data_IF_151205753819
#
_entry.id   IF_151205753819
#
_cell.length_a   1.000
_cell.length_b   1.000
_cell.length_c   1.000
_cell.angle_alpha   90.00
_cell.angle_beta   90.00
_cell.angle_gamma   90.00
#
_symmetry.space_group_name_H-M   'P 1'
#
loop_
_entity.id
_entity.type
_entity.pdbx_description
1 polymer ?
#
# COMPACT_ATOMS: atom_id res chain seq x y z
N UNK A 1 5.65 5.76 10.68
CA UNK A 1 5.30 4.76 9.76
C UNK A 1 4.43 3.62 10.58
N UNK A 2 3.49 2.69 10.43
CA UNK A 2 3.73 1.80 11.40
C UNK A 2 3.27 0.68 10.49
N UNK A 3 3.77 -0.32 10.26
CA UNK A 3 4.08 -1.32 9.35
C UNK A 3 3.33 -2.54 9.34
N UNK A 4 1.76 -2.01 9.46
CA UNK A 4 0.71 -3.22 9.70
C UNK A 4 0.60 -4.23 8.69
N UNK A 5 1.49 -4.57 7.54
CA UNK A 5 0.83 -5.72 6.66
C UNK A 5 1.69 -6.72 7.51
N UNK A 6 0.92 -8.14 7.82
CA UNK A 6 1.49 -9.24 8.46
C UNK A 6 2.18 -10.16 7.18
N UNK A 7 1.93 -10.00 5.64
CA UNK A 7 2.20 -10.46 4.54
C UNK A 7 3.15 -9.98 3.10
N UNK A 8 3.69 -11.11 2.20
CA UNK A 8 4.31 -10.61 1.54
C UNK A 8 3.13 -9.79 0.28
N UNK A 9 3.58 -9.06 -0.81
CA UNK A 9 2.98 -8.19 -1.85
C UNK A 9 2.26 -9.84 -2.91
N UNK A 10 0.98 -9.81 -2.45
CA UNK A 10 -0.17 -10.56 -3.00
C UNK A 10 -0.78 -11.57 -2.13
N UNK A 11 -0.19 -11.77 -1.30
CA UNK A 11 -1.17 -12.64 0.34
C UNK A 11 -0.52 -14.06 0.57
N UNK A 12 -1.23 -14.70 1.10
CA UNK A 12 -0.59 -15.88 1.34
C UNK A 12 -1.51 -17.02 0.23
N UNK A 13 -1.29 -18.03 -0.29
CA UNK A 13 -2.23 -18.89 -1.03
C UNK A 13 -3.33 -19.48 0.14
N UNK A 14 -4.19 -19.48 -0.06
CA UNK A 14 -4.84 -20.54 1.01
C UNK A 14 -6.52 -20.66 0.37
N UNK A 15 -7.08 -21.93 1.32
CA UNK A 15 -8.42 -22.39 0.86
C UNK A 15 -9.45 -21.92 1.79
N UNK A 16 -10.23 -21.10 1.67
CA UNK A 16 -11.46 -20.98 2.28
C UNK A 16 -12.68 -21.41 1.60
N UNK A 17 -13.47 -21.83 2.99
CA UNK A 17 -14.63 -22.66 3.28
C UNK A 17 -15.98 -22.39 3.87
N UNK A 18 -16.94 -22.09 3.59
CA UNK A 18 -18.23 -21.61 4.62
C UNK A 18 -18.73 -23.12 5.62
N UNK A 19 -18.40 -22.63 6.89
CA UNK A 19 -18.57 -23.71 7.39
C UNK A 19 -17.46 -24.68 7.83
N UNK A 20 -17.47 -26.02 8.76
CA UNK A 20 -17.07 -26.37 8.78
C UNK A 20 -16.68 -27.90 7.94
N UNK A 21 -17.21 -28.03 6.49
CA UNK A 21 -17.19 -29.05 5.49
C UNK A 21 -16.72 -28.19 4.29
N UNK A 22 -15.24 -28.70 4.56
CA UNK A 22 -14.32 -28.38 3.10
C UNK A 22 -15.16 -28.94 1.73
N UNK A 23 -16.19 -28.98 1.31
CA UNK A 23 -16.97 -29.64 0.25
C UNK A 23 -16.63 -29.16 -0.71
N UNK A 24 -16.26 -27.77 -1.19
CA UNK A 24 -16.00 -27.15 -1.94
C UNK A 24 -14.83 -25.96 -1.94
N UNK A 25 -13.66 -26.03 -1.12
CA UNK A 25 -12.86 -24.82 -0.98
C UNK A 25 -12.55 -23.62 -1.92
N UNK A 26 -12.95 -22.44 -1.63
CA UNK A 26 -12.73 -21.13 -2.72
C UNK A 26 -11.07 -21.53 -2.72
N UNK A 27 -10.47 -21.74 -3.78
CA UNK A 27 -9.06 -20.68 -3.93
C UNK A 27 -8.61 -19.27 -4.01
N UNK A 28 -8.01 -18.69 -2.98
CA UNK A 28 -7.73 -17.63 -2.74
C UNK A 28 -6.20 -16.65 -2.44
N UNK A 29 -6.00 -15.91 -2.28
CA UNK A 29 -4.86 -15.09 -1.39
C UNK A 29 -5.37 -14.25 0.33
N UNK A 30 -5.15 -15.18 1.11
CA UNK A 30 -5.09 -14.64 2.67
C UNK A 30 -4.33 -13.14 2.79
N UNK A 31 -4.73 -11.73 3.70
CA UNK A 31 -4.07 -11.10 3.72
C UNK A 31 -4.78 -11.02 5.21
N UNK A 32 -3.63 -10.69 6.36
CA UNK A 32 -4.33 -10.49 7.51
C UNK A 32 -3.68 -8.73 8.32
N UNK A 33 -3.92 -8.12 8.99
CA UNK A 33 -3.42 -7.06 9.26
C UNK A 33 -4.05 -7.47 11.13
N UNK A 34 -2.84 -6.70 11.71
CA UNK A 34 -2.89 -6.79 13.19
C UNK A 34 -2.36 -5.80 13.62
N UNK A 35 -2.90 -5.06 14.77
CA UNK A 35 -2.39 -3.44 15.64
C UNK A 35 -2.73 -4.45 17.13
N UNK A 36 -1.84 -5.10 17.27
CA UNK A 36 -1.89 -5.16 18.86
C UNK A 36 -2.15 -4.60 19.59
N UNK A 37 -1.34 -3.55 19.89
CA UNK A 37 -1.45 -2.09 20.82
C UNK A 37 -2.89 -1.69 21.30
N UNK A 38 -3.48 -1.43 19.72
CA UNK A 38 -4.62 -0.91 19.06
C UNK A 38 -6.51 -1.60 19.40
N UNK A 39 -5.46 -3.30 19.57
CA UNK A 39 -6.46 -4.37 19.02
C UNK A 39 -7.44 -4.17 18.38
N UNK A 40 -6.57 -3.59 16.81
CA UNK A 40 -7.47 -3.83 15.56
C UNK A 40 -7.04 -4.86 14.66
N UNK A 41 -7.94 -5.42 13.90
CA UNK A 41 -7.69 -6.35 12.70
C UNK A 41 -8.39 -6.65 11.90
N UNK A 42 -7.92 -6.73 10.62
CA UNK A 42 -8.37 -7.17 9.35
C UNK A 42 -8.07 -8.75 8.95
N UNK A 43 -8.76 -9.16 8.74
CA UNK A 43 -8.63 -10.45 7.61
C UNK A 43 -9.41 -10.27 6.19
N UNK A 44 -8.53 -10.25 5.81
CA UNK A 44 -8.86 -10.00 4.09
C UNK A 44 -8.29 -11.37 3.44
N UNK A 45 -9.60 -11.90 2.56
CA UNK A 45 -9.62 -12.71 1.21
C UNK A 45 -9.65 -12.51 -0.04
N UNK A 46 -8.60 -12.47 -0.94
CA UNK A 46 -8.72 -12.04 -1.93
C UNK A 46 -8.79 -13.11 -2.97
N UNK A 47 -10.18 -12.78 -4.68
CA UNK A 47 -10.43 -13.69 -5.24
C UNK A 47 -10.00 -13.22 -6.42
N UNK A 48 -9.18 -13.77 -7.59
CA UNK A 48 -9.33 -13.17 -8.83
C UNK A 48 -10.42 -13.91 -9.78
N UNK A 49 -11.03 -12.96 -9.92
CA UNK A 49 -12.17 -13.23 -11.71
C UNK A 49 -12.65 -12.46 -11.75
N UNK A 50 -13.24 -13.45 -13.15
CA UNK A 50 -13.04 -12.03 -14.57
C UNK A 50 -14.56 -11.42 -14.00
N UNK A 51 -14.33 -9.87 -14.30
CA UNK A 51 -15.58 -9.01 -13.82
C UNK A 51 -16.08 -8.41 -15.84
N UNK A 52 -17.16 -8.21 -15.47
CA UNK A 52 -17.82 -7.31 -16.62
C UNK A 52 -17.43 -6.24 -16.31
N UNK A 53 -16.68 -5.71 -17.91
CA UNK A 53 -16.58 -4.51 -18.35
C UNK A 53 -14.65 -4.46 -17.97
N UNK A 54 -13.83 -5.92 -17.86
CA UNK A 54 -12.58 -5.86 -17.59
C UNK A 54 -12.38 -7.55 -18.61
N UNK A 55 -11.06 -6.50 -19.20
CA UNK A 55 -10.65 -7.83 -20.19
C UNK A 55 -9.98 -9.07 -19.04
N UNK A 56 -9.10 -8.46 -18.12
CA UNK A 56 -8.59 -9.34 -17.26
C UNK A 56 -9.26 -9.64 -16.06
N UNK A 57 -8.72 -10.51 -15.35
CA UNK A 57 -9.00 -10.95 -14.06
C UNK A 57 -9.11 -10.04 -13.12
N UNK A 58 -9.89 -9.25 -12.35
CA UNK A 58 -10.00 -8.02 -11.33
C UNK A 58 -10.13 -8.95 -10.13
N UNK A 59 -9.24 -8.78 -8.89
CA UNK A 59 -9.11 -8.96 -7.54
C UNK A 59 -10.84 -8.21 -6.94
N UNK A 60 -11.26 -9.32 -6.50
CA UNK A 60 -12.27 -8.96 -5.34
C UNK A 60 -12.01 -9.52 -3.71
N UNK A 61 -12.20 -8.82 -2.98
CA UNK A 61 -11.58 -8.71 -1.59
C UNK A 61 -12.85 -8.84 -0.48
N UNK A 62 -12.85 -9.95 0.34
CA UNK A 62 -13.54 -10.34 1.11
C UNK A 62 -13.31 -9.91 2.28
N UNK A 63 -13.50 -9.15 3.04
CA UNK A 63 -12.98 -7.98 4.53
C UNK A 63 -13.60 -8.43 5.98
N UNK A 64 -12.63 -9.50 6.70
CA UNK A 64 -13.65 -9.88 7.86
C UNK A 64 -12.76 -8.83 8.99
N UNK A 65 -13.53 -7.96 9.21
CA UNK A 65 -12.59 -6.73 10.01
C UNK A 65 -13.24 -7.04 11.29
N UNK A 66 -12.04 -6.84 11.98
CA UNK A 66 -12.38 -6.92 13.43
C UNK A 66 -13.68 -6.76 14.61
N UNK A 67 -14.14 -5.70 13.84
CA UNK A 67 -15.28 -5.53 14.71
C UNK A 67 -16.58 -6.29 14.53
N UNK A 68 -16.64 -7.09 13.35
CA UNK A 68 -17.68 -7.96 13.11
C UNK A 68 -17.09 -9.46 13.37
N UNK A 69 -15.95 -9.30 13.98
CA UNK A 69 -15.62 -10.86 14.63
C UNK A 69 -16.25 -11.08 15.75
N UNK A 70 -16.66 -12.26 16.43
CA UNK A 70 -17.04 -12.51 17.67
C UNK A 70 -16.54 -12.79 18.19
N UNK A 71 -16.05 -12.14 19.87
CA UNK A 71 -15.16 -12.19 20.69
C UNK A 71 -14.55 -13.71 21.11
N UNK A 72 -13.49 -14.07 21.03
CA UNK A 72 -13.22 -15.86 21.63
C UNK A 72 -13.66 -17.10 20.64
N UNK A 73 -14.29 -16.25 19.41
CA UNK A 73 -14.63 -17.82 18.19
C UNK A 73 -13.18 -18.02 17.19
N UNK A 74 -12.42 -17.29 17.43
CA UNK A 74 -11.40 -16.80 16.21
C UNK A 74 -10.36 -17.97 17.02
N UNK A 75 -10.15 -19.17 16.28
CA UNK A 75 -9.16 -20.47 16.43
C UNK A 75 -8.28 -20.91 15.46
N UNK A 76 -6.91 -20.90 15.65
CA UNK A 76 -5.85 -21.36 14.84
C UNK A 76 -5.34 -22.60 14.83
N UNK A 77 -5.66 -23.62 14.32
CA UNK A 77 -5.65 -25.14 14.35
C UNK A 77 -4.61 -25.99 13.72
N UNK A 78 -3.74 -27.13 13.84
CA UNK A 78 -2.83 -27.60 12.80
C UNK A 78 -3.95 -28.49 11.87
N UNK A 79 -3.93 -28.46 11.28
CA UNK A 79 -4.76 -29.20 10.02
C UNK A 79 -3.86 -30.33 10.03
N UNK A 80 -4.11 -31.70 10.94
CA UNK A 80 -3.78 -33.27 11.02
C UNK A 80 -3.82 -34.02 9.18
N UNK A 81 -5.67 -33.75 9.25
CA UNK A 81 -5.82 -34.48 7.14
C UNK A 81 -5.80 -33.15 6.40
N UNK A 82 -4.96 -33.51 5.57
CA UNK A 82 -4.77 -32.59 3.83
C UNK A 82 -6.13 -32.96 3.75
N UNK A 83 -7.29 -31.72 3.28
CA UNK A 83 -8.06 -31.48 2.52
C UNK A 83 -7.75 -31.65 0.80
N UNK A 84 -8.60 -32.15 0.31
CA UNK A 84 -8.80 -31.48 -1.26
C UNK A 84 -8.06 -30.61 -1.94
N UNK A 85 -7.13 -30.49 -2.92
CA UNK A 85 -6.29 -29.46 -3.17
C UNK A 85 -5.48 -28.73 -2.44
N UNK A 86 -4.70 -29.41 -0.98
CA UNK A 86 -3.76 -28.82 -0.42
C UNK A 86 -2.37 -28.25 -0.82
N UNK A 87 -2.41 -28.98 -2.29
CA UNK A 87 -1.43 -29.15 -3.15
C UNK A 87 -0.98 -27.86 -3.61
N UNK A 88 -2.04 -27.14 -3.91
CA UNK A 88 -2.15 -25.38 -4.66
C UNK A 88 -1.79 -24.62 -3.55
N UNK A 89 -1.89 -25.32 -2.71
CA UNK A 89 -1.70 -24.51 -1.33
C UNK A 89 -0.59 -24.27 -0.55
N UNK A 90 -0.15 -25.83 -0.60
CA UNK A 90 1.78 -26.15 0.14
C UNK A 90 3.19 -25.65 -0.71
N UNK A 91 3.79 -25.13 0.16
CA UNK A 91 4.86 -24.86 -0.41
C UNK A 91 5.39 -25.94 -1.26
N UNK A 92 5.96 -25.90 -2.08
CA UNK A 92 6.50 -27.27 -3.13
C UNK A 92 7.55 -27.79 -2.74
N UNK A 93 8.27 -27.59 -1.60
CA UNK A 93 9.51 -28.07 -1.49
C UNK A 93 9.97 -28.00 0.37
N UNK A 94 9.29 -27.80 0.82
CA UNK A 94 9.12 -28.04 2.33
C UNK A 94 7.89 -28.41 2.71
N UNK A 95 8.02 -29.08 3.84
CA UNK A 95 7.05 -30.16 4.52
C UNK A 95 6.30 -28.88 4.80
N UNK A 96 4.67 -29.16 4.77
CA UNK A 96 3.68 -28.50 4.67
C UNK A 96 3.36 -28.35 5.73
N UNK A 97 3.61 -27.31 6.59
CA UNK A 97 2.80 -27.16 7.93
C UNK A 97 0.85 -26.02 8.04
N UNK A 98 0.61 -27.17 7.64
CA UNK A 98 -0.60 -26.20 7.26
C UNK A 98 -1.70 -26.22 8.73
N UNK A 99 -1.93 -24.67 8.60
CA UNK A 99 -2.97 -24.30 9.72
C UNK A 99 -4.10 -24.12 9.16
N UNK A 100 -5.42 -24.38 9.92
CA UNK A 100 -7.10 -23.92 9.87
C UNK A 100 -7.39 -22.41 10.57
N UNK A 101 -7.29 -21.06 10.09
CA UNK A 101 -8.04 -20.11 11.33
C UNK A 101 -9.24 -20.22 10.36
N UNK A 102 -10.04 -20.46 11.29
CA UNK A 102 -11.31 -20.57 11.95
C UNK A 102 -11.93 -19.29 12.32
N UNK A 103 -13.24 -18.15 11.81
CA UNK A 103 -13.27 -17.17 12.10
C UNK A 103 -15.03 -17.55 12.84
N UNK A 104 -15.33 -16.86 13.48
CA UNK A 104 -16.90 -16.55 13.81
C UNK A 104 -17.32 -15.24 13.73
N UNK A 105 -18.46 -15.06 12.76
CA UNK A 105 -18.72 -13.36 12.30
C UNK A 105 -20.05 -13.28 12.75
N UNK A 106 -20.23 -11.88 13.57
CA UNK A 106 -21.64 -11.61 14.07
C UNK A 106 -22.69 -11.17 12.64
N UNK A 107 -21.92 -10.55 11.99
CA UNK A 107 -22.68 -10.33 10.58
C UNK A 107 -21.71 -10.78 9.61
N UNK A 108 -22.53 -11.24 7.87
CA UNK A 108 -21.71 -11.18 6.96
C UNK A 108 -20.79 -10.16 6.55
N UNK A 109 -19.95 -10.50 5.61
CA UNK A 109 -18.58 -10.27 5.22
C UNK A 109 -18.76 -9.00 3.95
N UNK A 110 -17.92 -7.70 4.50
CA UNK A 110 -17.74 -7.01 3.19
C UNK A 110 -17.06 -6.91 1.90
N UNK A 111 -18.06 -7.24 1.13
CA UNK A 111 -17.01 -6.94 -1.05
C UNK A 111 -16.74 -6.24 -0.73
N UNK A 112 -14.85 -6.01 -1.50
CA UNK A 112 -14.44 -4.95 -2.00
C UNK A 112 -14.56 -5.21 -3.26
N UNK A 113 -14.83 -4.15 -4.38
CA UNK A 113 -14.49 -4.25 -6.02
C UNK A 113 -14.36 -3.19 -6.16
N UNK A 114 -13.06 -3.03 -7.42
CA UNK A 114 -12.54 -2.13 -8.04
C UNK A 114 -13.05 -1.05 -8.99
N UNK A 115 -14.41 -1.29 -9.33
CA UNK A 115 -15.53 -0.54 -9.64
C UNK A 115 -17.06 -0.61 -8.54
N UNK A 116 -17.49 0.33 -9.13
CA UNK A 116 -19.50 0.27 -8.92
C UNK A 116 -19.87 -0.32 -9.83
N UNK A 117 -19.74 -0.66 -10.91
CA UNK A 117 -20.42 -1.50 -12.18
C UNK A 117 -19.29 -3.03 -12.28
N UNK A 118 -18.62 -3.40 -11.45
CA UNK A 118 -17.92 -4.68 -12.12
C UNK A 118 -18.92 -5.36 -10.92
N UNK A 119 -19.43 -6.66 -12.15
CA UNK A 119 -20.56 -7.40 -11.73
C UNK A 119 -19.09 -8.90 -12.25
N UNK A 120 -19.15 -9.84 -10.96
CA UNK A 120 -18.63 -11.57 -11.28
C UNK A 120 -19.52 -11.82 -13.21
N UNK A 121 -18.52 -12.28 -14.13
CA UNK A 121 -19.12 -12.75 -15.31
C UNK A 121 -19.35 -14.04 -14.81
N UNK A 122 -20.99 -14.55 -15.44
CA UNK A 122 -21.66 -15.61 -15.02
C UNK A 122 -20.74 -17.02 -15.66
N UNK A 123 -19.87 -17.03 -16.08
CA UNK A 123 -19.27 -18.19 -17.13
C UNK A 123 -18.90 -19.48 -15.98
N UNK A 124 -18.89 -19.14 -14.65
CA UNK A 124 -18.51 -20.68 -14.06
C UNK A 124 -19.99 -20.36 -12.28
N UNK A 125 -20.71 -21.15 -12.77
CA UNK A 125 -21.62 -20.72 -12.01
C UNK A 125 -21.57 -21.43 -10.63
N UNK A 126 -20.68 -22.73 -10.64
CA UNK A 126 -20.31 -23.15 -9.38
C UNK A 126 -19.44 -22.27 -8.25
N UNK A 127 -18.66 -21.40 -9.28
CA UNK A 127 -17.57 -20.83 -8.20
C UNK A 127 -18.55 -19.44 -7.86
N UNK A 128 -18.82 -19.39 -8.52
CA UNK A 128 -19.57 -17.41 -8.32
C UNK A 128 -21.11 -18.22 -6.97
N UNK A 129 -21.20 -19.53 -7.33
CA UNK A 129 -22.36 -20.08 -6.07
C UNK A 129 -21.36 -20.20 -4.35
N UNK A 130 -20.59 -20.64 -5.02
CA UNK A 130 -19.10 -20.59 -3.22
C UNK A 130 -18.69 -19.65 -2.84
N UNK A 131 -18.48 -18.79 -3.57
CA UNK A 131 -18.04 -16.97 -3.36
C UNK A 131 -19.38 -16.57 -2.35
N UNK A 132 -20.65 -16.79 -2.97
CA UNK A 132 -21.30 -15.87 -2.23
C UNK A 132 -21.94 -16.53 -1.45
N UNK A 133 -22.09 -17.99 -1.08
CA UNK A 133 -21.59 -18.71 -0.03
C UNK A 133 -21.05 -18.29 1.07
N UNK A 134 -19.85 -18.50 1.03
CA UNK A 134 -18.26 -17.89 1.83
C UNK A 134 -18.54 -16.27 1.76
N UNK A 135 -18.93 -15.62 1.18
CA UNK A 135 -19.40 -13.96 1.21
C UNK A 135 -20.63 -13.98 2.66
N UNK A 136 -21.92 -15.03 2.48
CA UNK A 136 -22.78 -15.13 3.06
C UNK A 136 -22.49 -15.86 4.51
N UNK A 137 -21.26 -16.35 4.63
CA UNK A 137 -21.11 -17.60 5.95
C UNK A 137 -21.15 -16.87 7.12
N UNK A 138 -21.79 -16.98 8.10
CA UNK A 138 -21.23 -16.39 9.67
C UNK A 138 -19.94 -17.65 10.06
N UNK A 139 -19.37 -18.29 9.68
CA UNK A 139 -18.32 -19.55 10.43
C UNK A 139 -17.62 -19.38 9.04
N UNK A 140 -16.23 -18.90 8.85
CA UNK A 140 -15.16 -18.98 7.66
C UNK A 140 -14.17 -19.87 7.96
N UNK A 141 -13.38 -21.14 7.45
CA UNK A 141 -12.24 -21.38 7.82
C UNK A 141 -11.56 -21.24 6.89
N UNK A 142 -10.25 -20.72 7.08
CA UNK A 142 -9.28 -20.82 5.94
C UNK A 142 -8.08 -21.31 6.45
N UNK A 143 -8.09 -22.44 5.26
CA UNK A 143 -6.60 -22.67 5.70
C UNK A 143 -5.40 -22.71 4.64
N UNK A 144 -4.16 -22.87 5.13
CA UNK A 144 -3.27 -21.62 4.26
C UNK A 144 -1.55 -22.57 4.98
N UNK A 145 -0.63 -22.66 4.26
CA UNK A 145 0.44 -23.64 4.87
C UNK A 145 1.43 -22.17 5.69
N UNK A 146 1.66 -22.43 7.00
CA UNK A 146 1.95 -21.16 7.93
C UNK A 146 3.71 -21.17 7.29
N UNK A 147 4.09 -22.03 6.56
CA UNK A 147 6.01 -22.24 6.12
C UNK A 147 5.78 -20.91 5.25
N UNK A 148 4.89 -20.35 4.69
CA UNK A 148 4.83 -18.53 3.80
C UNK A 148 4.52 -18.03 4.75
N UNK A 149 4.46 -17.69 5.88
CA UNK A 149 4.37 -17.20 7.20
C UNK A 149 6.04 -16.96 7.55
N UNK A 150 6.25 -15.13 7.58
CA UNK A 150 7.38 -14.91 7.95
C UNK A 150 7.31 -15.14 9.60
N UNK A 151 8.31 -16.04 10.63
CA UNK A 151 8.43 -16.29 12.33
C UNK A 151 7.68 -15.34 12.26
N UNK A 152 7.73 -13.81 12.71
CA UNK A 152 7.95 -12.83 13.63
C UNK A 152 6.82 -12.77 13.47
N UNK A 153 6.11 -13.08 12.62
CA UNK A 153 4.40 -12.73 11.84
C UNK A 153 3.22 -13.54 12.55
N UNK A 154 4.35 -14.80 12.28
CA UNK A 154 3.00 -15.93 12.87
C UNK A 154 2.92 -15.79 14.35
N UNK A 155 3.40 -15.00 15.56
CA UNK A 155 3.36 -14.53 16.39
C UNK A 155 2.24 -13.96 16.56
N UNK A 156 1.76 -12.71 15.60
CA UNK A 156 1.00 -11.99 15.60
C UNK A 156 -0.32 -12.67 15.31
N UNK A 157 -0.57 -13.54 14.43
CA UNK A 157 -1.56 -14.00 13.77
C UNK A 157 -2.25 -14.99 15.15
N UNK A 158 -1.06 -15.87 15.71
CA UNK A 158 -1.66 -16.30 17.04
C UNK A 158 -2.40 -15.56 17.81
N UNK A 159 -1.85 -13.87 17.90
CA UNK A 159 -2.43 -13.00 19.06
C UNK A 159 -4.15 -12.54 18.30
N UNK A 160 -4.46 -13.36 17.41
CA UNK A 160 -6.06 -13.50 17.32
C UNK A 160 -6.51 -14.26 18.09
N UNK A 161 -6.32 -15.56 18.53
CA UNK A 161 -6.66 -16.06 19.43
C UNK A 161 -6.94 -15.72 20.61
N UNK A 162 -8.25 -15.70 20.92
CA UNK A 162 -8.74 -15.57 22.43
C UNK A 162 -8.53 -14.36 23.04
N UNK A 163 -8.29 -13.28 22.36
CA UNK A 163 -8.13 -11.80 22.29
C UNK A 163 -10.02 -11.33 22.57
N UNK A 164 -10.47 -10.94 23.70
CA UNK A 164 -11.93 -10.61 23.29
C UNK A 164 -11.70 -8.85 23.15
N UNK A 165 -12.97 -8.78 22.02
CA UNK A 165 -12.93 -7.37 21.54
C UNK A 165 -12.31 -6.77 20.86
N UNK A 166 -11.83 -7.30 19.46
CA UNK A 166 -10.74 -6.60 18.25
C UNK A 166 -11.57 -5.59 17.57
N UNK A 167 -11.26 -5.03 16.93
CA UNK A 167 -11.89 -3.65 16.33
C UNK A 167 -11.62 -3.39 14.90
N UNK A 168 -12.16 -2.73 14.14
CA UNK A 168 -11.41 -2.41 12.51
C UNK A 168 -10.61 -1.97 12.58
N UNK A 169 -9.60 -2.03 11.47
CA UNK A 169 -8.48 -0.85 10.73
C UNK A 169 -9.31 0.42 10.43
N UNK A 170 -8.83 1.51 10.46
CA UNK A 170 -9.25 2.50 9.69
C UNK A 170 -8.68 2.21 8.29
N UNK A 171 -9.43 1.75 7.13
CA UNK A 171 -8.36 1.58 5.69
C UNK A 171 -9.40 3.07 5.06
N UNK A 172 -8.65 3.48 4.39
CA UNK A 172 -9.31 4.23 3.23
C UNK A 172 -9.51 3.20 2.45
N UNK A 173 -10.54 3.42 1.56
CA UNK A 173 -11.96 3.05 0.89
C UNK A 173 -11.91 3.87 -0.64
N UNK A 174 -11.33 4.91 -0.57
CA UNK A 174 -11.50 5.92 -1.73
C UNK A 174 -11.42 5.27 -3.42
N UNK A 175 -10.80 4.15 -3.42
CA UNK A 175 -10.22 3.38 -5.14
C UNK A 175 -11.19 2.36 -4.48
N UNK A 176 -12.05 1.69 -3.73
CA UNK A 176 -12.86 0.47 -3.88
C UNK A 176 -14.15 1.05 -3.50
N UNK A 177 -15.15 -0.03 -4.33
CA UNK A 177 -16.40 0.18 -3.86
C UNK A 177 -16.49 -1.17 -3.10
N UNK A 178 -17.39 -0.55 -1.59
CA UNK A 178 -18.22 -1.53 -0.80
C UNK A 178 -19.26 -1.86 -1.59
N UNK A 179 -19.38 -3.73 -1.23
CA UNK A 179 -20.42 -3.97 -1.84
C UNK A 179 -21.13 -5.09 -0.50
N UNK A 180 -22.28 -5.66 -0.63
CA UNK A 180 -22.43 -6.96 0.20
C UNK A 180 -22.51 -8.05 -0.92
N UNK A 181 -22.76 -9.13 0.27
CA UNK A 181 -22.38 -10.91 -0.82
C UNK A 181 -23.80 -10.76 -2.08
N UNK A 182 -24.85 -9.57 -2.31
CA UNK A 182 -25.73 -9.87 -2.97
C UNK A 182 -25.03 -9.45 -4.83
N UNK A 183 -24.29 -9.33 -4.62
CA UNK A 183 -23.27 -8.75 -5.83
C UNK A 183 -23.30 -10.32 -6.91
N UNK A 184 -23.35 -11.44 -6.18
CA UNK A 184 -22.90 -12.81 -6.73
C UNK A 184 -24.43 -13.64 -6.72
N UNK A 185 -25.35 -12.31 -6.70
CA UNK A 185 -26.63 -13.41 -6.78
C UNK A 185 -27.02 -12.36 -8.26
N UNK A 186 -27.58 -13.95 -9.42
CA UNK A 186 -28.02 -13.86 -10.72
C UNK A 186 -28.91 -12.65 -10.83
N UNK A 187 -28.74 -12.02 -11.84
CA UNK A 187 -29.71 -10.39 -11.24
C UNK A 187 -31.14 -10.58 -11.46
N UNK A 188 -31.73 -10.15 -10.56
CA UNK A 188 -33.05 -9.37 -10.51
C UNK A 188 -32.48 -8.59 -11.46
N UNK A 189 -33.03 -7.65 -12.43
CA UNK A 189 -32.42 -6.70 -12.84
C UNK A 189 -32.82 -5.65 -11.91
N UNK A 190 -32.08 -4.92 -11.30
CA UNK A 190 -32.35 -3.90 -10.39
C UNK A 190 -33.44 -3.29 -10.88
N UNK A 191 -34.85 -3.34 -10.74
CA UNK A 191 -35.70 -2.57 -11.29
C UNK A 191 -35.40 -1.19 -11.23
N UNK A 192 -35.27 -0.88 -12.30
CA UNK A 192 -35.43 0.61 -12.66
C UNK A 192 -35.64 1.35 -11.62
N UNK A 193 -34.65 1.71 -10.49
CA UNK A 193 -35.37 2.74 -9.37
C UNK A 193 -35.30 4.00 -10.63
N UNK A 194 -37.03 4.08 -10.50
CA UNK A 194 -37.43 5.48 -11.25
C UNK A 194 -36.56 6.82 -10.63
N UNK A 195 -36.27 7.45 -11.56
CA UNK A 195 -35.41 8.66 -11.10
C UNK A 195 -36.22 9.41 -10.57
N UNK A 196 -35.55 9.48 -9.20
CA UNK A 196 -36.23 10.81 -8.07
C UNK A 196 -37.03 11.76 -8.83
N UNK A 197 -38.49 11.99 -9.30
CA UNK A 197 -39.06 12.96 -9.79
C UNK A 197 -38.55 14.66 -9.41
N UNK A 198 -37.75 14.84 -10.02
CA UNK A 198 -37.27 16.25 -9.67
C UNK A 198 -38.06 17.21 -10.19
N UNK A 199 -39.37 17.56 -9.10
CA UNK A 199 -39.91 18.46 -9.71
C UNK A 199 -39.28 20.50 -9.30
N UNK A 200 -38.84 20.52 -10.90
CA UNK A 200 -38.93 21.55 -11.32
C UNK A 200 -38.88 23.14 -10.36
N UNK A 201 -38.18 23.65 -9.68
CA UNK A 201 -38.20 24.29 -9.74
C UNK A 201 -36.97 25.50 -10.73
N UNK A 202 -37.26 26.62 -11.40
CA UNK A 202 -36.64 27.10 -12.28
C UNK A 202 -36.22 28.11 -11.61
N UNK A 203 -34.35 28.75 -11.93
CA UNK A 203 -34.14 29.85 -11.41
C UNK A 203 -33.32 30.64 -12.51
N UNK A 204 -33.29 31.15 -13.82
CA UNK A 204 -31.81 31.53 -14.38
C UNK A 204 -30.74 32.63 -13.40
N UNK A 205 -29.69 32.45 -13.49
CA UNK A 205 -28.64 33.08 -13.17
C UNK A 205 -27.51 33.30 -14.21
N UNK A 206 -27.33 33.97 -15.16
CA UNK A 206 -26.05 34.33 -15.57
C UNK A 206 -24.65 34.21 -15.12
N UNK A 207 -23.99 33.56 -16.27
CA UNK A 207 -22.74 33.60 -16.67
C UNK A 207 -22.12 35.03 -15.88
N UNK A 208 -20.80 34.74 -15.83
CA UNK A 208 -19.65 35.22 -16.37
C UNK A 208 -18.40 34.45 -16.40
N UNK A 209 -17.80 34.78 -17.64
CA UNK A 209 -16.35 35.15 -17.64
C UNK A 209 -15.40 33.96 -17.44
N UNK A 210 -14.96 32.79 -17.95
CA UNK A 210 -13.78 33.21 -19.01
C UNK A 210 -12.53 33.13 -18.32
N UNK A 211 -11.53 32.72 -18.07
CA UNK A 211 -10.22 33.02 -16.98
C UNK A 211 -9.19 31.94 -17.67
N UNK A 212 -7.89 31.96 -18.18
CA UNK A 212 -7.23 31.57 -19.32
C UNK A 212 -6.55 30.33 -19.10
N UNK A 213 -6.72 29.28 -19.88
CA UNK A 213 -5.89 27.97 -19.90
C UNK A 213 -4.17 28.29 -20.10
N UNK A 214 -3.21 28.08 -19.22
CA UNK A 214 -1.84 28.02 -18.90
C UNK A 214 -1.34 27.23 -20.16
N UNK A 215 -0.83 27.58 -21.10
CA UNK A 215 -0.18 27.29 -21.96
C UNK A 215 0.95 26.87 -21.33
N UNK A 216 1.47 25.51 -21.36
CA UNK A 216 3.20 25.03 -21.46
C UNK A 216 3.64 25.74 -22.64
N UNK A 217 5.01 26.47 -22.47
CA UNK A 217 5.91 26.94 -23.31
C UNK A 217 6.76 25.79 -23.48
N UNK A 218 6.96 24.59 -24.40
CA UNK A 218 8.09 24.12 -25.15
C UNK A 218 8.92 25.23 -25.16
N UNK A 219 10.01 24.85 -24.76
CA UNK A 219 11.64 25.39 -24.85
C UNK A 219 11.99 24.61 -25.26
N UNK A 220 12.22 24.38 -26.79
CA UNK A 220 13.75 23.88 -27.45
C UNK A 220 14.73 24.87 -26.82
N UNK A 221 15.65 24.21 -26.30
CA UNK A 221 17.01 25.02 -26.60
C UNK A 221 18.14 23.55 -26.96
N UNK A 222 18.68 23.98 -28.36
CA UNK A 222 19.53 22.84 -28.63
C UNK A 222 20.83 23.24 -27.49
N UNK A 223 21.00 22.09 -27.06
CA UNK A 223 22.83 22.16 -26.40
C UNK A 223 23.94 21.16 -27.09
N UNK A 224 24.22 21.70 -28.08
CA UNK A 224 25.59 21.23 -28.75
C UNK A 224 26.29 20.44 -27.76
N UNK A 225 26.88 19.49 -28.65
CA UNK A 225 28.07 18.43 -28.29
C UNK A 225 28.73 18.86 -28.42
N UNK A 226 29.83 18.71 -26.91
CA UNK A 226 31.41 19.24 -27.30
C UNK A 226 32.17 18.50 -26.48
N UNK A 227 33.28 17.17 -26.39
CA UNK A 227 33.46 16.70 -25.66
C UNK A 227 34.91 16.95 -25.02
N UNK A 228 34.68 16.92 -23.56
CA UNK A 228 35.89 17.22 -22.78
C UNK A 228 36.16 16.82 -21.73
N UNK A 229 36.71 15.48 -21.13
CA UNK A 229 37.01 15.37 -20.64
C UNK A 229 38.59 16.22 -19.70
N UNK A 230 38.11 16.13 -18.32
CA UNK A 230 39.45 15.63 -17.77
C UNK A 230 39.26 16.12 -16.04
N UNK A 231 39.98 14.38 -16.23
CA UNK A 231 40.53 14.01 -14.55
C UNK A 231 41.03 15.04 -13.55
N UNK A 232 40.51 15.60 -12.23
CA UNK A 232 41.45 15.36 -11.72
C UNK A 232 40.47 15.51 -10.04
N UNK A 233 41.85 14.96 -8.81
CA UNK A 233 41.72 14.37 -7.83
C UNK A 233 41.16 15.51 -6.60
N UNK A 234 40.03 15.27 -6.43
CA UNK A 234 40.12 15.99 -4.93
C UNK A 234 39.21 15.25 -3.56
N UNK A 235 40.29 14.55 -2.94
CA UNK A 235 39.56 13.72 -1.62
C UNK A 235 38.45 15.20 -1.11
N UNK A 236 37.84 15.07 -0.58
CA UNK A 236 37.12 15.51 0.60
C UNK A 236 36.17 14.87 1.54
N UNK A 237 36.49 14.80 2.66
CA UNK A 237 36.25 14.27 3.62
C UNK A 237 34.72 14.60 4.33
N UNK A 238 33.64 13.92 3.92
CA UNK A 238 32.31 14.25 4.30
C UNK A 238 32.33 13.89 5.61
N UNK A 239 32.39 14.74 6.66
CA UNK A 239 32.18 14.45 8.18
C UNK A 239 30.97 13.79 8.40
N UNK A 240 30.90 13.05 9.22
CA UNK A 240 30.02 12.00 9.80
C UNK A 240 28.94 13.13 10.55
N UNK A 241 27.48 13.20 9.81
CA UNK A 241 26.38 13.78 10.64
C UNK A 241 26.42 12.85 11.74
N UNK A 242 26.30 13.53 13.16
CA UNK A 242 25.90 12.68 14.52
C UNK A 242 24.90 12.39 14.63
N UNK A 243 24.71 10.80 13.96
CA UNK A 243 23.31 9.96 14.92
C UNK A 243 23.12 10.31 16.20
N UNK A 244 21.70 10.72 16.15
CA UNK A 244 20.83 11.45 16.82
C UNK A 244 20.43 10.18 17.83
N UNK A 245 20.88 9.42 18.82
CA UNK A 245 20.40 7.93 19.88
C UNK A 245 18.95 8.22 19.57
N UNK A 246 18.44 6.99 19.28
CA UNK A 246 17.48 6.62 19.83
C UNK A 246 17.16 5.80 20.74
N UNK A 247 17.71 6.53 22.31
CA UNK A 247 17.55 5.87 23.54
C UNK A 247 17.14 6.65 24.78
N UNK A 248 16.08 7.78 24.12
CA UNK A 248 15.48 8.62 25.54
C UNK A 248 14.21 7.53 25.76
N UNK A 249 13.46 6.87 26.91
CA UNK A 249 12.15 6.26 27.17
C UNK A 249 11.13 7.42 27.04
N UNK A 250 10.17 7.27 26.12
CA UNK A 250 8.92 7.59 26.31
C UNK A 250 8.29 7.42 27.52
N UNK A 251 8.64 8.57 28.31
CA UNK A 251 8.23 9.00 29.54
C UNK A 251 6.12 9.54 29.01
N UNK A 252 5.74 9.01 29.60
CA UNK A 252 4.12 9.30 29.41
C UNK A 252 3.94 10.59 28.93
N UNK A 253 3.20 10.95 28.16
CA UNK A 253 3.04 12.07 27.02
C UNK A 253 1.93 13.22 28.03
N UNK A 254 1.55 12.51 29.03
CA UNK A 254 0.75 13.52 29.49
C UNK A 254 1.29 14.35 31.26
N UNK A 255 2.43 14.26 31.54
CA UNK A 255 2.99 15.05 32.64
C UNK A 255 3.85 16.49 31.57
N UNK A 256 3.62 16.62 30.41
CA UNK A 256 3.79 17.88 29.96
C UNK A 256 3.13 19.13 29.86
N UNK A 257 1.89 18.60 29.78
CA UNK A 257 0.51 20.06 29.54
C UNK A 257 0.52 19.93 30.86
N UNK A 258 0.13 19.34 32.06
CA UNK A 258 0.24 19.53 33.46
C UNK A 258 1.35 20.39 34.00
N UNK A 259 2.71 19.94 33.59
CA UNK A 259 3.80 21.01 34.21
C UNK A 259 3.61 21.95 33.68
N UNK A 260 3.53 22.40 32.29
CA UNK A 260 3.10 23.40 32.09
C UNK A 260 2.34 24.31 31.82
N UNK A 261 0.96 23.69 32.51
CA UNK A 261 -0.45 24.25 33.21
C UNK A 261 0.40 24.77 34.82
N UNK A 262 1.24 24.17 35.45
CA UNK A 262 1.67 24.74 36.88
C UNK A 262 2.56 25.86 36.60
N UNK A 263 2.86 25.44 36.09
CA UNK A 263 4.29 26.49 35.72
C UNK A 263 3.50 28.06 35.27
N UNK A 264 2.52 28.17 33.81
CA UNK A 264 2.12 28.97 33.90
C UNK A 264 0.90 29.64 34.99
N UNK A 265 0.52 28.84 35.59
CA UNK A 265 -0.35 29.49 36.59
C UNK A 265 0.57 29.80 37.63
N UNK A 266 1.72 29.33 38.08
CA UNK A 266 2.50 30.24 39.05
C UNK A 266 3.41 31.05 38.18
N UNK A 267 3.39 31.46 37.04
CA UNK A 267 3.74 32.87 36.54
C UNK A 267 3.04 33.97 36.60
N UNK A 268 1.50 33.73 36.32
CA UNK A 268 0.52 34.49 35.75
C UNK A 268 0.02 35.02 37.09
N UNK A 269 -0.31 33.92 38.12
CA UNK A 269 -1.44 34.39 39.05
C UNK A 269 -0.84 35.56 39.76
N UNK A 270 0.82 35.67 40.29
CA UNK A 270 1.30 36.96 40.96
C UNK A 270 1.61 38.21 40.02
N UNK A 271 1.04 38.37 38.70
CA UNK A 271 1.17 39.47 37.87
C UNK A 271 -0.55 39.81 38.01
N UNK A 272 -1.30 38.93 37.34
CA UNK A 272 -2.68 39.26 37.76
C UNK A 272 -3.20 39.83 39.10
N UNK A 273 -2.78 39.10 40.18
CA UNK A 273 -3.04 40.20 41.38
C UNK A 273 -2.08 41.37 41.59
N UNK A 274 -0.82 41.26 40.97
CA UNK A 274 0.01 42.47 41.32
C UNK A 274 -0.91 43.93 40.15
N UNK A 275 -1.47 43.47 38.83
CA UNK A 275 -2.25 44.70 38.13
C UNK A 275 -3.92 45.06 38.62
N UNK A 276 -4.40 44.03 39.84
CA UNK A 276 -5.55 44.24 40.15
C UNK A 276 -5.59 44.80 41.69
N UNK A 277 -4.83 44.44 41.97
CA UNK A 277 -4.83 44.67 43.37
C UNK A 277 -5.43 46.45 44.06
N UNK A 278 -4.09 47.28 43.26
CA UNK A 278 -4.20 48.44 43.31
C UNK A 278 -5.42 49.41 42.88
N UNK A 279 -6.00 48.98 41.56
CA UNK A 279 -6.95 49.10 41.47
C UNK A 279 -8.47 49.32 41.95
N UNK A 280 -8.37 48.03 42.92
CA UNK A 280 -9.64 47.88 43.72
C UNK A 280 -9.01 48.45 45.33
N UNK A 281 -8.04 48.09 45.58
CA UNK A 281 -8.14 48.31 47.22
C UNK A 281 -8.36 50.07 47.71
N UNK A 282 -8.14 50.94 47.05
CA UNK A 282 -8.40 52.48 47.14
C UNK A 282 -9.58 52.47 47.86
N UNK A 283 -10.12 52.79 46.94
CA UNK A 283 -11.93 52.47 46.50
C UNK A 283 -12.61 51.60 47.84
N UNK A 284 -11.66 50.73 48.07
CA UNK A 284 -12.74 49.52 49.27
C UNK A 284 -12.12 50.27 50.61
N UNK A 285 -10.82 50.60 50.97
CA UNK A 285 -10.53 51.97 51.69
C UNK A 285 -10.89 52.94 52.16
N UNK A 286 -11.25 53.86 50.96
CA UNK A 286 -12.10 54.88 51.12
C UNK A 286 -13.43 54.76 51.60
N UNK A 287 -14.45 54.08 51.02
CA UNK A 287 -15.20 53.82 51.47
C UNK A 287 -15.40 52.77 52.97
N UNK A 288 -14.92 52.61 53.45
CA UNK A 288 -15.02 51.78 55.18
C UNK A 288 -14.55 53.15 55.91
N UNK A 289 -13.59 54.81 55.88
CA UNK A 289 -13.27 55.60 56.39
C UNK A 289 -13.89 56.66 56.13
N UNK A 290 -14.61 56.73 55.11
CA UNK A 290 -15.59 57.80 54.60
C UNK A 290 -16.61 57.80 55.74
N UNK A 291 -16.65 57.99 56.90
CA UNK A 291 -18.52 57.88 57.58
C UNK A 291 -19.03 59.15 56.93
N UNK A 292 -20.73 58.55 56.31
CA UNK A 292 -21.60 60.16 56.11
C UNK A 292 -21.98 60.55 57.83
N UNK A 293 -21.68 61.87 57.79
CA UNK A 293 -22.16 62.34 58.49
C UNK A 293 -23.66 62.94 58.69
N UNK A 294 -24.75 61.67 58.80
CA UNK A 294 -25.84 62.01 58.42
C UNK A 294 -26.38 62.65 60.27
N UNK A 295 -26.55 64.06 60.01
CA UNK A 295 -27.02 64.63 61.56
C UNK A 295 -28.70 63.99 61.27
N UNK A 296 -29.05 64.17 62.45
CA UNK A 296 -30.45 63.39 62.69
C UNK A 296 -31.71 64.68 62.62
N UNK A 297 -32.75 64.40 62.54
CA UNK A 297 -33.76 65.66 62.75
C UNK A 297 -34.04 65.59 63.91
N UNK A 298 -34.54 67.04 64.67
CA UNK A 298 -34.71 66.86 66.49
C UNK A 298 -36.03 66.74 66.51
N UNK A 299 -36.53 65.86 67.28
CA UNK A 299 -37.98 65.20 67.80
C UNK A 299 -38.32 65.79 69.19
N UNK A 300 -39.11 65.99 70.00
CA UNK A 300 -39.16 66.31 71.46
C UNK A 300 -39.89 64.92 72.07
N UNK A 301 -39.47 65.09 73.44
CA UNK A 301 -39.73 63.89 74.34
C UNK A 301 -40.76 64.62 75.07
N UNK A 302 -42.05 64.07 75.46
CA UNK A 302 -41.74 62.89 76.86
C UNK A 302 -42.61 61.75 77.11
N UNK A 303 -42.46 60.52 77.74
CA UNK A 303 -41.88 60.29 79.52
C UNK A 303 -41.17 58.94 79.78
N UNK A 304 -40.75 58.34 80.35
CA UNK A 304 -40.19 56.88 80.36
C UNK A 304 -40.50 56.01 81.25
N UNK A 305 -40.24 55.12 80.84
CA UNK A 305 -38.78 54.22 81.42
C UNK A 305 -38.45 53.25 80.71
N UNK A 306 -36.57 53.04 80.67
CA UNK A 306 -35.80 52.26 80.33
C UNK A 306 -34.73 52.64 79.78
N UNK A 307 -33.18 53.39 80.83
CA UNK A 307 -32.55 54.39 80.61
C UNK A 307 -30.97 54.15 79.70
N UNK A 308 -31.41 52.92 78.92
CA UNK A 308 -30.03 52.42 78.45
C UNK A 308 -30.55 51.73 76.82
N UNK A 309 -31.63 51.55 76.08
CA UNK A 309 -32.15 50.49 75.63
C UNK A 309 -32.57 51.31 73.78
N UNK A 310 -32.82 52.26 73.96
CA UNK A 310 -33.76 52.76 72.04
C UNK A 310 -32.48 53.48 71.51
N UNK A 311 -31.89 54.18 72.20
CA UNK A 311 -30.27 54.69 71.34
C UNK A 311 -29.84 53.71 70.86
N UNK A 312 -29.19 52.77 71.80
CA UNK A 312 -28.39 51.62 71.56
C UNK A 312 -29.11 50.46 70.13
N UNK A 313 -30.46 50.69 70.39
CA UNK A 313 -31.04 49.98 69.00
C UNK A 313 -31.20 50.89 67.97
N UNK A 314 -31.69 51.67 67.93
CA UNK A 314 -30.96 52.86 67.21
C UNK A 314 -29.45 52.44 66.13
N UNK A 315 -28.74 52.92 66.94
CA UNK A 315 -27.29 52.76 66.58
C UNK A 315 -27.22 51.36 65.95
N UNK A 316 -27.18 50.03 66.55
CA UNK A 316 -26.59 49.02 66.02
C UNK A 316 -28.10 48.77 64.73
N UNK A 317 -29.45 49.34 64.66
CA UNK A 317 -29.83 49.05 63.75
C UNK A 317 -29.56 49.91 61.86
N UNK A 318 -28.74 51.07 62.27
CA UNK A 318 -28.08 51.73 61.37
C UNK A 318 -26.72 50.55 61.10
N UNK A 319 -25.55 50.08 62.34
CA UNK A 319 -24.71 49.58 61.87
C UNK A 319 -24.95 48.41 61.24
N UNK A 320 -26.45 48.00 61.55
CA UNK A 320 -26.87 46.51 60.90
C UNK A 320 -27.17 46.77 59.22
N UNK A 321 -27.80 47.35 58.67
CA UNK A 321 -28.16 48.47 57.77
C UNK A 321 -27.19 48.14 56.70
N UNK A 322 -25.68 49.26 57.43
CA UNK A 322 -25.04 49.56 56.86
C UNK A 322 -23.62 48.23 56.65
N UNK A 323 -23.84 47.62 57.77
CA UNK A 323 -23.00 46.23 57.22
C UNK A 323 -23.75 45.48 55.90
N UNK A 324 -25.22 45.34 56.44
CA UNK A 324 -25.87 44.55 55.16
C UNK A 324 -25.32 45.17 53.47
N UNK A 325 -25.58 47.01 53.90
CA UNK A 325 -25.43 47.21 52.55
C UNK A 325 -23.51 47.01 51.68
N UNK A 326 -22.52 47.20 52.64
CA UNK A 326 -21.29 47.02 52.61
C UNK A 326 -20.95 45.41 52.35
N UNK A 327 -21.70 44.26 52.81
CA UNK A 327 -21.32 43.13 52.11
C UNK A 327 -22.38 42.88 51.11
N UNK A 328 -23.67 43.49 50.57
CA UNK A 328 -24.17 43.24 49.24
C UNK A 328 -23.15 44.13 48.57
N UNK A 329 -22.30 44.88 48.58
CA UNK A 329 -21.54 45.49 48.10
C UNK A 329 -20.36 45.11 47.45
N UNK A 330 -19.48 44.37 48.29
CA UNK A 330 -18.32 43.13 48.42
C UNK A 330 -18.84 42.04 47.81
N UNK A 331 -19.86 41.70 47.71
CA UNK A 331 -20.34 40.58 47.02
C UNK A 331 -20.06 40.58 45.53
N UNK A 332 -21.08 41.79 45.08
CA UNK A 332 -20.80 42.42 43.48
C UNK A 332 -19.87 42.74 43.31
N UNK A 333 -18.99 43.18 43.62
CA UNK A 333 -17.35 43.41 43.75
C UNK A 333 -16.45 42.21 43.60
N UNK A 334 -16.61 41.54 44.59
CA UNK A 334 -16.16 40.08 44.46
C UNK A 334 -16.63 39.15 43.31
N UNK A 335 -18.07 39.63 42.72
CA UNK A 335 -18.45 38.77 41.58
C UNK A 335 -18.14 39.05 40.04
N UNK A 336 -17.64 40.46 40.15
CA UNK A 336 -17.22 41.26 39.11
C UNK A 336 -15.46 40.93 38.92
N UNK A 337 -14.77 41.19 40.35
CA UNK A 337 -13.32 40.32 40.01
C UNK A 337 -13.22 39.25 39.58
N UNK A 338 -13.85 38.33 40.14
CA UNK A 338 -13.94 36.53 40.05
C UNK A 338 -14.08 36.82 38.60
N UNK A 339 -15.09 37.08 38.03
CA UNK A 339 -15.12 37.13 36.51
C UNK A 339 -14.12 37.90 35.38
N UNK A 340 -13.80 38.97 35.97
CA UNK A 340 -12.47 39.71 35.36
C UNK A 340 -11.51 38.29 35.52
N UNK A 341 -11.24 37.97 36.60
CA UNK A 341 -10.15 36.95 36.67
C UNK A 341 -10.52 35.45 35.49
N UNK A 342 -11.57 35.11 35.78
CA UNK A 342 -11.96 33.94 34.83
C UNK A 342 -11.71 34.52 32.90
N UNK A 343 -12.17 35.30 32.83
CA UNK A 343 -12.10 36.37 31.24
C UNK A 343 -10.63 36.27 31.04
N UNK A 344 -9.75 36.80 31.80
CA UNK A 344 -8.57 37.16 31.46
C UNK A 344 -7.70 35.33 31.44
N UNK A 345 -7.94 34.57 32.38
CA UNK A 345 -7.81 33.02 32.73
C UNK A 345 -7.87 32.41 31.70
N UNK A 346 -9.41 32.48 30.76
CA UNK A 346 -9.77 31.72 29.68
C UNK A 346 -8.93 32.92 28.29
N UNK A 347 -8.98 34.01 28.38
CA UNK A 347 -7.86 34.47 27.10
C UNK A 347 -6.60 33.84 27.04
N UNK A 348 -5.54 33.74 28.27
CA UNK A 348 -4.69 33.23 28.69
C UNK A 348 -4.51 31.67 27.71
N UNK A 349 -5.61 30.68 28.10
CA UNK A 349 -5.53 29.50 27.84
C UNK A 349 -5.64 29.47 26.89
N UNK A 350 -6.08 30.38 25.60
CA UNK A 350 -6.70 30.07 24.58
C UNK A 350 -5.51 30.45 23.58
N UNK A 351 -4.77 31.58 24.19
CA UNK A 351 -3.72 31.85 23.73
C UNK A 351 -2.55 30.88 23.56
N UNK A 352 -2.44 29.93 24.77
CA UNK A 352 -1.57 29.09 25.09
C UNK A 352 -1.98 27.64 24.25
N UNK A 353 -3.30 27.48 24.21
CA UNK A 353 -3.75 26.69 22.84
C UNK A 353 -3.70 26.64 21.76
N UNK A 354 -3.73 27.99 21.02
CA UNK A 354 -3.08 28.34 19.63
C UNK A 354 -1.89 28.00 19.48
N UNK A 355 -1.27 28.49 20.20
CA UNK A 355 0.23 28.10 20.33
C UNK A 355 0.81 26.88 19.93
N UNK A 356 0.09 26.42 21.19
CA UNK A 356 0.64 25.02 21.19
C UNK A 356 -0.06 23.87 19.94
N UNK A 357 -1.21 24.54 18.90
CA UNK A 357 -1.55 23.83 18.16
C UNK A 357 -0.66 24.37 16.78
N UNK A 358 -0.39 26.07 16.88
CA UNK A 358 0.58 25.88 15.81
C UNK A 358 2.30 25.39 15.90
N UNK A 359 2.39 24.93 16.64
CA UNK A 359 3.58 24.27 17.30
C UNK A 359 3.55 22.81 16.89
N UNK A 360 2.16 22.36 16.93
CA UNK A 360 1.96 20.75 16.54
C UNK A 360 2.14 20.75 15.23
N UNK A 361 1.43 21.73 14.50
CA UNK A 361 1.54 21.51 13.09
C UNK A 361 2.46 22.02 12.23
N UNK A 362 3.45 23.07 13.10
CA UNK A 362 4.85 22.85 12.65
C UNK A 362 5.53 21.70 12.54
N UNK A 363 5.49 21.04 13.21
CA UNK A 363 6.45 19.56 13.49
C UNK A 363 5.41 18.93 12.73
N UNK A 364 4.45 18.67 12.48
CA UNK A 364 3.80 17.85 11.56
C UNK A 364 4.17 18.24 10.33
N UNK A 365 3.97 19.21 9.93
CA UNK A 365 4.90 19.70 8.16
C UNK A 365 5.94 19.91 8.03
N UNK A 366 7.10 19.93 9.20
CA UNK A 366 8.36 19.59 9.43
C UNK A 366 8.69 17.79 9.06
N UNK A 367 7.85 16.90 9.80
CA UNK A 367 7.94 15.43 9.77
C UNK A 367 7.45 14.75 8.65
N UNK A 368 6.32 15.78 7.57
CA UNK A 368 6.40 15.72 6.58
C UNK A 368 7.05 15.53 5.49
N UNK A 369 7.62 16.95 5.37
CA UNK A 369 8.84 17.32 4.49
C UNK A 369 10.00 16.19 4.70
N UNK A 370 10.60 15.80 5.86
CA UNK A 370 11.44 14.76 6.31
C UNK A 370 10.94 13.87 5.69
N UNK A 371 9.70 12.93 5.68
CA UNK A 371 9.35 11.93 5.24
C UNK A 371 8.88 11.87 3.18
N UNK A 372 9.03 12.79 2.91
CA UNK A 372 9.04 13.29 1.27
C UNK A 372 10.69 13.25 0.83
N UNK A 373 11.64 13.77 1.53
CA UNK A 373 12.97 13.75 1.10
C UNK A 373 13.44 13.02 1.12
N UNK A 374 13.16 11.40 2.48
CA UNK A 374 13.52 10.48 2.07
C UNK A 374 13.21 9.06 1.56
N UNK A 375 11.98 9.89 0.81
CA UNK A 375 11.11 8.92 0.11
C UNK A 375 11.71 9.19 -1.42
N UNK A 376 12.41 10.43 -1.80
CA UNK A 376 12.90 11.03 -3.25
C UNK A 376 14.43 10.39 -3.08
N UNK A 377 14.77 10.31 -1.93
CA UNK A 377 16.22 9.53 -1.77
C UNK A 377 16.44 8.28 -2.16
N UNK A 378 14.95 7.60 -1.98
CA UNK A 378 14.71 5.86 -1.76
C UNK A 378 14.70 5.31 -3.11
N UNK A 379 13.85 6.53 -4.10
CA UNK A 379 13.65 6.54 -5.38
C UNK A 379 14.82 6.93 -6.36
N UNK A 380 15.60 7.32 -5.73
CA UNK A 380 16.87 7.57 -6.68
C UNK A 380 17.90 6.57 -6.36
N UNK A 381 18.17 6.18 -5.44
CA UNK A 381 18.51 4.83 -5.29
C UNK A 381 18.41 3.80 -5.55
N UNK A 382 17.00 3.77 -5.93
CA UNK A 382 16.61 2.72 -6.52
C UNK A 382 16.76 2.78 -8.27
N UNK A 383 16.43 3.94 -8.58
CA UNK A 383 16.46 4.47 -10.09
C UNK A 383 18.14 3.84 -10.34
N UNK A 384 19.11 4.17 -9.54
CA UNK A 384 20.69 4.02 -10.05
C UNK A 384 20.51 2.56 -9.76
N UNK A 385 20.61 1.76 -9.14
CA UNK A 385 20.35 0.08 -8.63
C UNK A 385 19.64 -0.06 -10.50
N UNK A 386 18.62 0.46 -10.63
CA UNK A 386 18.11 -0.17 -11.56
C UNK A 386 19.19 -0.31 -13.25
N UNK A 387 19.43 1.18 -13.25
CA UNK A 387 20.36 1.44 -14.44
C UNK A 387 21.43 0.44 -14.44
N UNK A 388 22.38 0.46 -12.98
CA UNK A 388 23.46 -0.57 -12.93
C UNK A 388 22.86 -2.18 -13.34
N UNK A 389 22.01 -2.66 -12.82
CA UNK A 389 21.71 -3.99 -13.17
C UNK A 389 21.09 -3.98 -14.82
N UNK A 390 21.03 -2.69 -15.70
CA UNK A 390 20.23 -2.26 -16.95
C UNK A 390 21.96 -3.01 -17.47
N UNK A 391 23.07 -1.73 -17.46
CA UNK A 391 24.08 -1.93 -17.56
C UNK A 391 25.07 -2.94 -17.55
N UNK A 392 24.52 -3.57 -16.56
CA UNK A 392 25.29 -5.23 -16.70
C UNK A 392 24.63 -6.10 -17.29
N UNK A 393 23.38 -6.09 -17.06
CA UNK A 393 22.83 -7.00 -18.33
C UNK A 393 23.09 -6.75 -19.90
N UNK A 394 23.31 -5.36 -20.22
CA UNK A 394 23.88 -5.24 -21.73
C UNK A 394 25.43 -5.37 -21.78
N UNK A 395 26.23 -5.36 -21.14
CA UNK A 395 27.66 -6.04 -20.98
C UNK A 395 27.40 -7.47 -21.37
N UNK A 396 26.76 -7.95 -20.08
CA UNK A 396 27.11 -9.50 -20.48
C UNK A 396 26.18 -9.90 -22.36
N UNK A 397 25.03 -9.20 -22.77
CA UNK A 397 24.57 -9.51 -23.74
C UNK A 397 25.39 -9.09 -24.92
N UNK A 398 26.39 -7.73 -24.80
CA UNK A 398 27.76 -7.72 -25.70
C UNK A 398 28.84 -8.66 -25.97
N UNK A 399 29.09 -8.96 -24.60
CA UNK A 399 29.99 -10.61 -24.47
C UNK A 399 29.68 -11.73 -25.68
N UNK A 400 27.92 -11.77 -24.71
CA UNK A 400 27.77 -13.00 -25.91
C UNK A 400 27.55 -12.64 -26.85
N UNK A 401 27.61 -12.00 -27.71
CA UNK A 401 27.38 -11.69 -29.02
C UNK A 401 28.66 -11.63 -29.28
N UNK A 402 29.61 -10.99 -29.11
CA UNK A 402 30.83 -11.24 -29.80
C UNK A 402 31.52 -12.72 -29.34
N UNK A 403 31.35 -13.58 -28.22
CA UNK A 403 31.13 -15.30 -28.23
C UNK A 403 30.38 -15.75 -29.42
N UNK A 404 29.23 -15.31 -29.85
CA UNK A 404 28.28 -16.05 -31.31
C UNK A 404 29.26 -15.53 -32.63
N UNK A 405 29.86 -14.25 -32.85
CA UNK A 405 30.26 -13.51 -33.58
C UNK A 405 31.92 -14.44 -33.73
N UNK A 406 32.94 -14.65 -33.22
CA UNK A 406 33.83 -15.01 -33.17
C UNK A 406 33.90 -17.24 -33.37
N UNK A 407 32.37 -17.62 -32.77
CA UNK A 407 32.20 -19.11 -33.19
C UNK A 407 31.36 -19.38 -34.71
N UNK A 408 30.68 -17.72 -35.31
CA UNK A 408 30.51 -17.91 -36.49
C UNK A 408 31.57 -17.89 -37.66
N UNK A 409 32.93 -16.74 -37.22
CA UNK A 409 33.95 -17.03 -38.28
C UNK A 409 34.97 -18.07 -37.94
N UNK A 410 34.87 -18.73 -36.96
CA UNK A 410 35.54 -19.89 -37.12
C UNK A 410 34.26 -21.00 -37.75
N UNK A 411 33.45 -20.91 -37.35
CA UNK A 411 32.67 -21.61 -38.71
C UNK A 411 32.82 -21.81 -39.86
N UNK A 412 32.88 -20.38 -40.34
CA UNK A 412 32.73 -19.75 -41.76
C UNK A 412 34.05 -20.42 -42.15
N UNK A 413 35.43 -20.21 -41.34
CA UNK A 413 36.55 -20.25 -41.87
C UNK A 413 36.85 -22.19 -42.69
N UNK A 414 36.21 -22.90 -41.47
CA UNK A 414 36.06 -24.60 -41.50
C UNK A 414 35.52 -25.11 -42.46
N UNK A 415 34.16 -23.86 -43.08
CA UNK A 415 33.74 -24.20 -44.78
C UNK A 415 34.17 -24.28 -45.23
N UNK A 416 34.87 -23.13 -45.76
CA UNK A 416 35.86 -22.66 -46.29
C UNK A 416 37.17 -23.90 -46.59
N UNK A 417 37.64 -24.27 -45.94
CA UNK A 417 38.65 -25.71 -45.70
C UNK A 417 37.96 -26.67 -46.28
N UNK A 418 36.71 -27.20 -46.04
CA UNK A 418 35.77 -28.13 -46.37
C UNK A 418 36.34 -28.10 -48.05
N UNK A 419 35.12 -26.95 -48.49
CA UNK A 419 35.58 -26.59 -49.63
C UNK A 419 36.15 -26.87 -50.42
N UNK A 420 37.71 -26.43 -50.28
CA UNK A 420 38.90 -26.78 -50.47
C UNK A 420 39.23 -28.15 -50.60
N UNK A 421 39.04 -28.31 -49.45
CA UNK A 421 39.65 -30.09 -49.48
C UNK A 421 38.61 -30.63 -50.71
N UNK A 422 37.64 -30.98 -51.10
CA UNK A 422 36.70 -31.30 -51.51
C UNK A 422 36.77 -30.93 -52.64
N UNK A 423 37.24 -29.58 -52.95
CA UNK A 423 37.26 -29.50 -54.51
C UNK A 423 38.86 -30.34 -54.81
N UNK A 424 39.49 -30.17 -53.84
CA UNK A 424 40.62 -31.42 -54.30
C UNK A 424 40.85 -32.46 -54.41
N UNK A 425 39.74 -33.80 -53.44
CA UNK A 425 39.15 -34.33 -54.07
C UNK A 425 38.55 -34.93 -55.00
N UNK A 426 37.57 -33.92 -55.52
CA UNK A 426 36.66 -33.79 -56.53
C UNK A 426 37.86 -33.99 -58.25
N UNK A 427 38.95 -32.83 -58.04
CA UNK A 427 40.00 -32.81 -59.00
C UNK A 427 40.73 -33.93 -59.47
N UNK A 428 41.13 -34.52 -58.18
CA UNK A 428 41.69 -36.06 -57.93
C UNK A 428 40.61 -36.75 -58.82
N UNK A 429 39.43 -37.05 -57.86
CA UNK A 429 39.02 -38.01 -58.69
C UNK A 429 38.66 -38.27 -60.36
N UNK A 430 38.24 -36.49 -60.68
CA UNK A 430 37.71 -36.17 -62.08
C UNK A 430 39.37 -37.10 -63.13
N UNK A 431 40.57 -36.64 -62.64
CA UNK A 431 41.81 -36.85 -63.18
C UNK A 431 42.00 -38.36 -63.19
N UNK A 432 41.32 -39.30 -62.20
CA UNK A 432 42.08 -40.92 -62.08
C UNK A 432 40.78 -41.21 -63.22
N UNK A 433 39.59 -40.97 -63.13
CA UNK A 433 38.67 -41.35 -64.22
C UNK A 433 38.66 -41.20 -65.88
N UNK A 434 39.78 -39.41 -65.97
CA UNK A 434 40.01 -39.56 -67.16
C UNK A 434 41.12 -40.48 -67.74
N UNK A 435 42.36 -40.48 -66.82
CA UNK A 435 43.34 -41.51 -66.65
C UNK A 435 42.46 -42.46 -67.43
N UNK A 436 41.92 -43.58 -66.75
CA UNK A 436 40.73 -44.55 -67.17
C UNK A 436 40.53 -44.67 -68.19
N UNK A 437 39.40 -43.19 -68.77
CA UNK A 437 38.66 -43.49 -69.88
C UNK A 437 39.81 -43.31 -71.07
N UNK A 438 41.06 -43.12 -70.72
CA UNK A 438 42.41 -42.99 -71.92
C UNK A 438 42.80 -44.23 -71.52
N UNK A 439 42.96 -44.72 -71.09
CA UNK A 439 43.77 -46.29 -70.60
C UNK A 439 42.50 -47.38 -71.91
N UNK A 440 41.43 -47.32 -71.25
CA UNK A 440 40.26 -48.03 -71.92
C UNK A 440 40.11 -47.68 -73.63
N UNK A 441 40.54 -46.37 -73.97
CA UNK A 441 40.40 -45.82 -75.25
C UNK A 441 40.97 -45.99 -76.14
N UNK A 442 42.30 -46.27 -75.94
CA UNK A 442 43.67 -46.84 -75.64
C UNK A 442 43.59 -48.29 -76.56
N UNK A 443 43.21 -49.43 -75.47
CA UNK A 443 42.95 -50.63 -76.00
C UNK A 443 41.63 -51.27 -76.27
N UNK A 444 40.88 -50.13 -76.83
CA UNK A 444 39.51 -50.30 -77.94
C UNK A 444 40.34 -49.81 -79.23
N UNK A 445 40.95 -49.11 -79.20
CA UNK A 445 41.56 -49.07 -80.20
C UNK A 445 42.52 -49.95 -80.67
N UNK A 446 43.05 -50.55 -79.92
CA UNK A 446 44.57 -51.51 -80.17
C UNK A 446 43.47 -52.83 -80.84
N UNK A 447 42.31 -53.07 -80.10
CA UNK A 447 41.64 -54.53 -80.41
C UNK A 447 41.19 -53.93 -81.52
N UNK A 448 40.65 -53.26 -81.89
CA UNK A 448 40.10 -52.38 -83.26
C UNK A 448 41.16 -52.23 -84.42
N UNK A 449 42.44 -52.77 -84.42
CA UNK A 449 43.61 -52.62 -84.85
C UNK A 449 43.55 -53.78 -85.28
N UNK A 450 43.80 -54.83 -83.86
CA UNK A 450 43.70 -56.30 -84.23
C UNK A 450 42.74 -57.20 -85.12
N UNK A 451 41.44 -56.19 -85.04
CA UNK A 451 40.70 -56.98 -85.69
C UNK A 451 40.59 -56.78 -87.50
N UNK A 452 40.80 -55.57 -87.47
CA UNK A 452 41.33 -54.70 -88.98
C UNK A 452 42.56 -56.10 -89.74
N UNK A 453 43.59 -56.02 -88.98
CA UNK A 453 44.53 -56.69 -89.53
C UNK A 453 44.40 -58.33 -89.44
N UNK A 454 43.26 -58.93 -88.40
CA UNK A 454 42.93 -60.21 -89.12
C UNK A 454 41.66 -60.46 -89.93
N UNK A 455 41.14 -59.09 -90.94
CA UNK A 455 40.50 -59.45 -91.61
C UNK A 455 40.96 -58.91 -93.10
N UNK A 456 42.11 -59.74 -93.16
CA UNK A 456 42.73 -60.14 -94.37
C UNK A 456 42.94 -61.60 -93.95
N UNK A 457 41.95 -62.39 -94.26
CA UNK A 457 41.38 -63.76 -94.88
C UNK A 457 40.33 -63.84 -95.68
N UNK A 458 39.99 -64.28 -96.84
CA UNK A 458 38.82 -64.03 -97.20
C UNK A 458 37.76 -64.90 -96.78
N UNK A 459 36.41 -64.73 -96.96
CA UNK A 459 35.56 -64.69 -96.46
C UNK A 459 34.85 -66.83 -96.65
N UNK A 460 34.51 -67.75 -95.58
CA UNK A 460 33.75 -67.94 -95.96
C UNK A 460 32.09 -68.06 -94.94
N UNK A 461 31.27 -67.74 -95.98
CA UNK A 461 29.65 -68.13 -95.34
C UNK A 461 28.79 -67.87 -94.25
N UNK A 462 27.88 -67.53 -94.31
CA UNK A 462 26.37 -67.58 -93.85
C UNK A 462 26.23 -68.91 -93.06
N UNK A 463 26.26 -68.30 -91.40
CA UNK A 463 24.58 -69.03 -91.24
C UNK A 463 23.83 -68.37 -89.88
N UNK A 464 22.44 -68.65 -89.75
CA UNK A 464 21.92 -67.43 -88.84
C UNK A 464 21.43 -68.89 -87.82
N UNK A 465 21.08 -68.33 -86.53
CA UNK A 465 20.81 -68.52 -85.38
C UNK A 465 20.98 -68.62 -84.39
N UNK A 466 20.10 -67.47 -83.00
CA UNK A 466 18.75 -67.92 -83.13
C UNK A 466 18.78 -66.80 -81.70
N UNK A 467 17.37 -66.90 -81.20
CA UNK A 467 16.37 -65.35 -80.21
C UNK A 467 16.83 -66.61 -79.13
N UNK A 468 17.33 -65.58 -77.51
CA UNK A 468 17.01 -65.36 -76.37
C UNK A 468 17.67 -64.61 -75.33
N UNK A 469 16.85 -63.70 -74.95
CA UNK A 469 16.07 -63.31 -73.59
C UNK A 469 16.64 -62.90 -73.07
N UNK A 470 16.33 -62.01 -72.03
CA UNK A 470 16.50 -61.63 -70.51
C UNK A 470 17.46 -61.38 -69.55
N UNK A 471 17.49 -60.24 -69.02
CA UNK A 471 18.54 -59.48 -68.54
C UNK A 471 17.72 -58.62 -67.38
N UNK A 472 17.53 -59.22 -66.42
CA UNK A 472 16.86 -58.14 -65.36
C UNK A 472 16.97 -56.69 -65.12
N UNK A 473 16.27 -55.77 -64.53
CA UNK A 473 16.47 -54.12 -63.99
C UNK A 473 16.34 -54.86 -62.61
N UNK A 474 17.58 -54.76 -61.57
CA UNK A 474 17.67 -54.68 -60.16
C UNK A 474 17.91 -53.10 -60.21
N UNK A 475 16.97 -52.67 -58.93
CA UNK A 475 16.64 -51.35 -58.34
C UNK A 475 17.87 -51.75 -57.44
N UNK A 476 18.77 -50.91 -56.59
CA UNK A 476 19.39 -50.81 -55.48
C UNK A 476 19.23 -49.29 -55.64
#
# INVERSE_FOLDING_TARGET
MSNFFAFRKGGIPALASSGAVFSSPCLGSLNVEVNEPAKQAIVELQFRLPLHGFDDNQCISFVYDGSILQPGTVALRDVTAAPEHVDRVARPRGGSKLLALQLALATPCVVLLPSADASPKTSDGSLIDELAALAKATIVTIIFDSAWLHPAKASLLRSLEGILGWTGCPRDFSKVVRRDWTIFSPGVPASPELPPYTEKAKRPRQSPASSPRRKRLLLDADIKVDPGSPTEKATTTSASSPRLDPSSPFTNPFDPIEAAAETAIAKLLPNALRAILPEVLPDVLTRMFTLPASTPPPQPMPAPPNPMSPLHRIIRDQLNTRAEDVAKLLNIRGEQLANKIKEHGEEIAREMTSDAQDHALGLREAAELELEERLEDYWTEMADRKEDGLMEINRLCDAKVGELEELHQMYDANLEELEERTQVIVSEAYATAQEMLDEFAGEQRMELVKAKLRMVDPDPILKPIGRASSVPLGLG
#
